data_IF_592526595915
#
_entry.id   IF_592526595915
#
_cell.length_a   1.000
_cell.length_b   1.000
_cell.length_c   1.000
_cell.angle_alpha   90.00
_cell.angle_beta   90.00
_cell.angle_gamma   90.00
#
_symmetry.space_group_name_H-M   'P 1'
#
loop_
_entity.id
_entity.type
_entity.pdbx_description
1 polymer ?
#
# COMPACT_ATOMS: atom_id res chain seq x y z
N UNK A 1 -17.54 -26.01 -19.21
CA UNK A 1 -16.50 -25.32 -17.97
C UNK A 1 -16.47 -23.81 -18.41
N UNK A 2 -17.26 -23.08 -17.77
CA UNK A 2 -17.03 -21.54 -18.29
C UNK A 2 -15.56 -21.09 -17.40
N UNK A 3 -14.44 -20.60 -18.23
CA UNK A 3 -13.48 -20.17 -17.78
C UNK A 3 -13.68 -18.89 -17.51
N UNK A 4 -13.68 -18.38 -15.92
CA UNK A 4 -13.77 -17.54 -15.00
C UNK A 4 -12.50 -15.95 -15.82
N UNK A 5 -13.14 -14.96 -15.94
CA UNK A 5 -11.46 -14.42 -16.45
C UNK A 5 -10.88 -13.49 -15.08
N UNK A 6 -10.25 -14.14 -14.49
CA UNK A 6 -9.33 -13.36 -13.75
C UNK A 6 -8.71 -12.46 -13.80
N UNK A 7 -8.76 -11.74 -15.11
CA UNK A 7 -7.52 -10.65 -14.98
C UNK A 7 -8.20 -9.39 -15.38
N UNK A 8 -9.61 -9.33 -14.99
CA UNK A 8 -10.72 -7.81 -14.62
C UNK A 8 -9.81 -6.92 -13.60
N UNK A 9 -9.56 -5.85 -13.61
CA UNK A 9 -8.94 -4.52 -12.84
C UNK A 9 -9.93 -4.92 -11.62
N UNK A 10 -11.27 -5.02 -11.44
CA UNK A 10 -12.14 -5.32 -10.59
C UNK A 10 -12.01 -6.01 -9.49
N UNK A 11 -11.43 -7.15 -9.87
CA UNK A 11 -11.03 -8.47 -9.11
C UNK A 11 -9.88 -7.50 -8.06
N UNK A 12 -9.10 -6.95 -8.30
CA UNK A 12 -7.97 -6.56 -7.67
C UNK A 12 -8.15 -5.41 -6.88
N UNK A 13 -7.18 -4.98 -5.60
CA UNK A 13 -7.24 -4.07 -4.98
C UNK A 13 -6.06 -3.03 -5.54
N UNK A 14 -5.65 -2.11 -5.77
CA UNK A 14 -4.34 -1.57 -5.40
C UNK A 14 -3.31 -2.01 -4.38
N UNK A 15 -1.82 -2.30 -4.61
CA UNK A 15 -1.06 -2.88 -4.33
C UNK A 15 -0.99 -2.02 -2.88
N UNK A 16 -0.87 -0.43 -3.35
CA UNK A 16 -0.38 0.52 -2.25
C UNK A 16 -1.24 0.67 -1.46
N UNK A 17 -2.47 1.08 -1.61
CA UNK A 17 -3.70 0.81 -0.73
C UNK A 17 -3.78 -0.20 0.05
N UNK A 18 -3.66 -1.41 -0.64
CA UNK A 18 -3.23 -2.75 0.40
C UNK A 18 -2.03 -3.36 1.60
N UNK A 19 -0.97 -2.18 0.79
CA UNK A 19 0.24 -1.78 1.83
C UNK A 19 -0.43 -1.24 3.15
N UNK A 20 -1.02 0.35 2.66
CA UNK A 20 -0.98 0.93 3.55
C UNK A 20 -2.38 -0.02 4.66
N UNK A 21 -2.97 -0.14 4.10
CA UNK A 21 -4.21 -0.82 4.67
C UNK A 21 -3.38 -1.86 5.67
N UNK A 22 -2.85 -2.63 5.49
CA UNK A 22 -1.86 -3.55 6.45
C UNK A 22 -1.11 -2.99 7.64
N UNK A 23 -0.26 -1.33 7.39
CA UNK A 23 0.15 -0.99 8.02
C UNK A 23 -0.46 0.00 8.93
N UNK A 24 -2.00 0.16 8.42
CA UNK A 24 -2.98 0.21 9.42
C UNK A 24 -3.25 -0.39 10.54
N UNK A 25 -3.37 -2.21 9.72
CA UNK A 25 -3.55 -2.88 11.13
C UNK A 25 -2.10 -3.37 12.06
N UNK A 26 -1.14 -3.19 11.33
CA UNK A 26 0.46 -2.80 12.76
C UNK A 26 -0.05 -1.60 13.60
N UNK A 27 -0.36 0.06 13.52
CA UNK A 27 -1.42 0.40 13.87
C UNK A 27 -1.98 0.59 14.97
N UNK A 28 -2.87 -0.48 14.78
CA UNK A 28 -4.07 -0.60 15.70
C UNK A 28 -3.84 -1.61 16.49
N UNK A 29 -2.41 -2.26 16.46
CA UNK A 29 -1.70 -3.23 17.37
C UNK A 29 -1.22 -2.00 18.44
N UNK A 30 -0.84 -1.14 18.36
CA UNK A 30 -0.31 -0.26 19.16
C UNK A 30 -1.30 0.76 19.87
N UNK A 31 -3.02 0.74 18.98
CA UNK A 31 -3.81 1.32 19.89
C UNK A 31 -4.45 0.58 21.11
N UNK A 32 -4.23 -0.91 20.73
CA UNK A 32 -5.03 -1.78 21.64
C UNK A 32 -4.55 -1.97 23.27
N UNK A 33 -5.33 -1.37 24.23
CA UNK A 33 -4.93 -1.54 25.71
C UNK A 33 -4.84 -2.45 26.10
N UNK A 34 -5.87 -3.95 25.58
CA UNK A 34 -5.02 -5.52 26.23
C UNK A 34 -3.39 -5.76 25.91
N UNK A 35 -2.74 -5.04 24.50
CA UNK A 35 -1.68 -5.39 24.33
C UNK A 35 -0.68 -4.40 25.55
N UNK A 36 0.42 -5.46 26.04
CA UNK A 36 1.30 -4.87 27.32
C UNK A 36 1.87 -3.22 26.68
N UNK A 37 2.19 -1.97 27.79
CA UNK A 37 2.59 -0.81 27.02
C UNK A 37 3.53 -0.72 26.30
N UNK A 38 4.82 -1.86 26.46
CA UNK A 38 6.00 -1.91 25.33
C UNK A 38 5.72 -2.43 24.42
N UNK A 39 4.79 -3.10 24.30
CA UNK A 39 4.42 -3.77 22.93
C UNK A 39 3.66 -3.03 21.90
N UNK A 40 2.96 -1.85 22.95
CA UNK A 40 2.20 -1.15 21.93
C UNK A 40 3.49 -0.28 21.54
N UNK A 41 4.00 0.60 22.65
CA UNK A 41 5.38 1.66 21.70
C UNK A 41 6.19 0.63 20.77
N UNK A 42 6.31 -0.58 20.70
CA UNK A 42 6.86 -0.96 20.07
C UNK A 42 6.67 -0.89 18.17
N UNK A 43 5.41 -1.31 18.00
CA UNK A 43 4.22 -1.58 17.26
C UNK A 43 4.15 0.04 16.95
N UNK A 44 3.98 0.93 17.33
CA UNK A 44 4.13 2.38 16.58
C UNK A 44 5.08 2.61 16.34
N UNK A 45 6.73 2.10 16.69
CA UNK A 45 7.83 2.45 16.33
C UNK A 45 8.13 1.68 14.74
N UNK A 46 7.24 0.25 14.75
CA UNK A 46 7.31 -0.99 13.33
C UNK A 46 6.29 0.02 12.43
N UNK A 47 5.17 0.54 12.72
CA UNK A 47 4.64 1.58 12.36
C UNK A 47 4.99 2.42 11.24
N UNK A 48 6.03 2.99 12.08
CA UNK A 48 6.81 4.48 11.39
C UNK A 48 7.89 3.96 10.44
N UNK A 49 9.02 2.89 11.11
CA UNK A 49 9.61 2.15 9.67
C UNK A 49 9.15 1.35 8.74
N UNK A 50 8.38 1.21 8.65
CA UNK A 50 7.14 0.61 7.52
C UNK A 50 6.72 2.17 6.81
N UNK A 51 6.38 2.64 7.64
CA UNK A 51 5.75 4.04 6.79
C UNK A 51 7.17 4.69 5.93
N UNK A 52 8.06 4.96 6.83
CA UNK A 52 9.22 5.28 6.14
C UNK A 52 9.49 4.64 4.50
N UNK A 53 9.68 3.06 4.80
CA UNK A 53 10.09 2.55 3.62
C UNK A 53 9.13 2.50 2.48
N UNK A 54 7.69 2.64 2.71
CA UNK A 54 6.61 2.98 1.86
C UNK A 54 7.53 4.12 1.26
N UNK A 55 7.23 5.40 1.53
CA UNK A 55 7.73 6.44 0.81
C UNK A 55 9.18 6.57 0.52
N UNK A 56 10.22 5.92 0.71
CA UNK A 56 11.72 5.58 0.47
C UNK A 56 11.85 4.98 -1.10
N UNK A 57 11.02 3.37 -0.98
CA UNK A 57 11.08 2.48 -1.96
C UNK A 57 9.70 2.75 -2.86
N UNK A 58 8.46 2.93 -2.57
CA UNK A 58 7.24 2.14 -3.36
C UNK A 58 6.93 4.11 -4.06
N UNK A 59 6.89 4.95 -3.30
CA UNK A 59 6.29 6.31 -3.72
C UNK A 59 7.47 6.63 -4.77
N UNK A 60 8.66 6.20 -4.29
CA UNK A 60 9.77 6.61 -5.40
C UNK A 60 10.04 6.13 -6.67
N UNK A 61 9.64 4.97 -6.32
CA UNK A 61 9.41 4.41 -7.36
C UNK A 61 8.25 4.26 -8.40
N UNK A 62 6.99 4.68 -7.77
CA UNK A 62 5.70 5.58 -8.50
C UNK A 62 6.09 7.05 -9.35
N UNK A 63 6.67 7.47 -8.58
CA UNK A 63 7.71 8.80 -9.00
C UNK A 63 8.05 8.93 -10.43
N UNK A 64 9.41 7.74 -9.97
CA UNK A 64 10.29 7.32 -10.99
C UNK A 64 9.51 6.77 -12.56
N UNK A 65 8.10 6.15 -12.12
CA UNK A 65 7.62 5.87 -13.35
C UNK A 65 6.81 6.78 -13.83
N UNK A 66 6.00 7.92 -13.36
CA UNK A 66 5.88 8.93 -13.60
C UNK A 66 6.68 10.02 -14.43
N UNK A 67 7.73 10.34 -14.36
CA UNK A 67 8.60 10.94 -15.00
C UNK A 67 8.73 10.57 -15.93
N UNK A 68 9.05 8.94 -15.23
CA UNK A 68 9.48 8.29 -17.32
C UNK A 68 7.98 7.72 -18.27
N UNK A 69 7.30 8.71 -18.41
CA UNK A 69 6.10 8.88 -18.75
C UNK A 69 5.50 7.37 -19.19
N UNK A 70 5.52 5.89 -18.11
CA UNK A 70 5.45 5.09 -18.12
C UNK A 70 4.05 4.83 -17.96
N UNK A 71 3.04 4.56 -18.84
CA UNK A 71 1.43 4.45 -19.12
C UNK A 71 1.26 2.90 -18.95
N UNK A 72 1.60 2.17 -18.78
CA UNK A 72 1.13 1.03 -18.40
C UNK A 72 0.36 0.48 -16.55
N UNK A 73 -0.49 0.44 -16.85
CA UNK A 73 -2.24 -0.07 -15.90
C UNK A 73 -1.63 -1.07 -15.05
N UNK A 74 -1.31 -0.93 -13.22
CA UNK A 74 -1.10 -2.08 -12.85
C UNK A 74 -2.68 -3.38 -13.00
N UNK A 75 -2.50 -4.59 -11.80
CA UNK A 75 -3.29 -5.47 -11.84
C UNK A 75 -5.23 -4.59 -11.48
N UNK A 76 -5.23 -3.15 -10.66
CA UNK A 76 -6.04 -2.63 -10.38
C UNK A 76 -6.83 -1.57 -11.21
N UNK A 77 -5.73 -1.72 -12.77
CA UNK A 77 -6.41 -0.45 -13.74
C UNK A 77 -5.98 0.85 -13.97
N UNK A 78 -4.62 1.17 -12.95
CA UNK A 78 -4.25 2.46 -12.05
C UNK A 78 -3.17 3.00 -13.40
N UNK A 79 -2.80 3.60 -13.98
CA UNK A 79 -1.49 4.26 -14.05
C UNK A 79 -0.85 4.49 -12.93
N UNK A 80 0.95 4.82 -13.19
CA UNK A 80 1.41 5.52 -12.15
C UNK A 80 1.05 6.60 -11.46
N UNK A 81 0.72 7.71 -12.45
CA UNK A 81 -0.09 9.10 -12.49
C UNK A 81 -1.04 9.04 -11.44
N UNK A 82 -2.10 8.37 -12.03
CA UNK A 82 -3.46 8.14 -11.40
C UNK A 82 -2.96 7.10 -9.51
N UNK A 83 -2.33 6.33 -9.52
CA UNK A 83 -2.16 6.01 -8.10
C UNK A 83 -1.36 6.67 -7.25
N UNK A 84 -0.47 7.56 -7.54
CA UNK A 84 -0.30 8.73 -6.99
C UNK A 84 -1.20 9.77 -6.44
N UNK A 85 -2.33 10.25 -7.95
CA UNK A 85 -3.03 11.53 -7.08
C UNK A 85 -4.50 10.74 -6.57
N UNK A 86 -5.07 9.81 -6.89
CA UNK A 86 -5.80 8.76 -6.03
C UNK A 86 -5.67 8.37 -4.78
N UNK A 87 -4.36 8.65 -4.55
CA UNK A 87 -4.21 7.29 -3.54
C UNK A 87 -3.58 7.98 -2.38
N UNK A 88 -2.26 9.01 -2.36
CA UNK A 88 -1.15 8.94 -1.65
C UNK A 88 -1.02 10.53 -1.72
#
# INVERSE_FOLDING_TARGET
MIMQDYNRSENYINRELSWLDFNLRVLHEARDKENPLFERLKFLAITSSNLDEFFMVRVASLKNMEISDYKKKDASGLTPHEQIRKNI
#
